data_IF_597772092501
#
_entry.id   IF_597772092501
#
_cell.length_a   1.000
_cell.length_b   1.000
_cell.length_c   1.000
_cell.angle_alpha   90.00
_cell.angle_beta   90.00
_cell.angle_gamma   90.00
#
_symmetry.space_group_name_H-M   'P 1'
#
loop_
_entity.id
_entity.type
_entity.pdbx_description
1 polymer ?
#
# COMPACT_ATOMS: atom_id res chain seq x y z
N UNK A 1 -14.72 -3.68 -21.61
CA UNK A 1 -15.83 -4.19 -20.64
C UNK A 1 -14.88 -4.76 -19.45
N UNK A 2 -14.71 -3.55 -18.28
CA UNK A 2 -13.74 -4.60 -17.12
C UNK A 2 -14.96 -5.12 -16.61
N UNK A 3 -14.45 -6.51 -16.28
CA UNK A 3 -14.74 -7.38 -15.65
C UNK A 3 -14.59 -6.99 -13.88
N UNK A 4 -16.00 -6.89 -13.50
CA UNK A 4 -16.63 -6.35 -12.19
C UNK A 4 -16.41 -6.82 -11.14
N UNK A 5 -15.81 -8.36 -11.02
CA UNK A 5 -15.35 -9.24 -9.82
C UNK A 5 -13.61 -8.73 -9.45
N UNK A 6 -12.81 -8.01 -10.97
CA UNK A 6 -11.46 -8.09 -10.71
C UNK A 6 -10.66 -6.85 -9.76
N UNK A 7 -10.10 -7.57 -8.94
CA UNK A 7 -9.21 -7.05 -7.70
C UNK A 7 -8.09 -6.55 -8.76
N UNK A 8 -7.37 -5.08 -8.92
CA UNK A 8 -6.00 -4.81 -9.47
C UNK A 8 -5.61 -4.05 -8.16
N UNK A 9 -3.87 -4.66 -8.22
CA UNK A 9 -3.05 -3.96 -6.82
C UNK A 9 -2.60 -2.66 -7.55
N UNK A 10 -2.71 -1.95 -6.75
CA UNK A 10 -1.91 -0.44 -6.80
C UNK A 10 -0.74 -0.76 -5.92
N UNK A 11 0.77 -0.16 -6.43
CA UNK A 11 1.91 -0.18 -5.31
C UNK A 11 2.47 0.86 -5.47
N UNK A 12 3.18 1.65 -4.55
CA UNK A 12 3.51 3.08 -4.67
C UNK A 12 5.07 3.37 -5.65
N UNK A 13 5.39 1.99 -6.01
CA UNK A 13 6.90 2.30 -6.94
C UNK A 13 8.13 2.19 -5.96
N UNK A 14 8.15 1.74 -5.07
CA UNK A 14 9.48 1.73 -3.99
C UNK A 14 10.10 0.70 -4.20
N UNK A 15 11.72 0.91 -4.34
CA UNK A 15 12.92 0.13 -4.51
C UNK A 15 12.33 -2.00 -4.46
N UNK A 16 12.12 -1.75 -3.27
CA UNK A 16 11.89 -2.91 -2.83
C UNK A 16 10.85 -3.54 -3.46
N UNK A 17 10.06 -3.07 -4.12
CA UNK A 17 8.89 -3.99 -4.56
C UNK A 17 8.93 -3.91 -6.38
N UNK A 18 10.05 -3.14 -6.66
CA UNK A 18 10.44 -2.80 -8.03
C UNK A 18 11.74 -3.13 -8.83
N UNK A 19 12.56 -3.35 -7.69
CA UNK A 19 14.20 -3.67 -8.16
C UNK A 19 14.39 -5.32 -8.40
N UNK A 20 13.91 -6.16 -8.18
CA UNK A 20 13.96 -7.47 -8.07
C UNK A 20 13.20 -8.04 -9.03
N UNK A 21 13.87 -9.15 -9.72
CA UNK A 21 12.89 -9.91 -11.13
C UNK A 21 12.53 -10.71 -10.16
N UNK A 22 12.67 -11.50 -8.91
CA UNK A 22 11.96 -12.61 -7.90
C UNK A 22 10.76 -12.05 -7.75
N UNK A 23 10.88 -10.57 -6.92
CA UNK A 23 9.51 -9.94 -6.58
C UNK A 23 8.65 -9.87 -7.92
N UNK A 24 9.40 -9.18 -8.68
CA UNK A 24 8.36 -9.31 -9.77
C UNK A 24 7.86 -9.97 -10.45
N UNK A 25 8.13 -11.40 -10.61
CA UNK A 25 8.03 -12.71 -10.87
C UNK A 25 6.88 -13.51 -10.31
N UNK A 26 6.88 -13.49 -8.77
CA UNK A 26 6.16 -13.49 -8.06
C UNK A 26 4.75 -12.85 -7.57
N UNK A 27 4.78 -11.01 -7.63
CA UNK A 27 3.67 -10.03 -8.00
C UNK A 27 2.99 -10.62 -9.30
N UNK A 28 3.47 -10.85 -10.54
CA UNK A 28 2.68 -11.19 -11.56
C UNK A 28 1.90 -12.71 -11.43
N UNK A 29 2.44 -13.62 -11.39
CA UNK A 29 1.78 -15.04 -10.61
C UNK A 29 0.69 -15.07 -9.85
N UNK A 30 0.93 -13.91 -8.60
CA UNK A 30 0.09 -14.19 -7.43
C UNK A 30 -0.96 -13.31 -7.72
N UNK A 31 -0.76 -12.06 -8.41
CA UNK A 31 -1.79 -11.10 -8.97
C UNK A 31 -2.03 -11.10 -10.33
N UNK A 32 -1.98 -12.21 -11.10
CA UNK A 32 -2.44 -12.65 -12.49
C UNK A 32 -1.77 -11.43 -13.38
N UNK A 33 -0.91 -11.02 -13.49
CA UNK A 33 -0.44 -9.72 -13.94
C UNK A 33 -1.41 -8.23 -13.92
N UNK A 34 -2.11 -8.17 -12.84
CA UNK A 34 -3.37 -6.80 -12.08
C UNK A 34 -2.10 -6.00 -11.35
N UNK A 35 -0.91 -5.91 -11.26
CA UNK A 35 -0.14 -5.17 -10.40
C UNK A 35 0.30 -3.91 -11.13
N UNK A 36 -0.38 -2.51 -10.56
CA UNK A 36 -0.32 -1.22 -11.38
C UNK A 36 1.09 -0.73 -10.86
N UNK A 37 1.87 -0.41 -11.15
CA UNK A 37 3.12 0.14 -10.45
C UNK A 37 4.63 0.53 -11.30
N UNK A 38 5.45 0.99 -10.83
CA UNK A 38 6.52 1.09 -11.33
C UNK A 38 7.19 -0.41 -11.96
N UNK A 39 7.36 -0.72 -12.99
CA UNK A 39 8.00 -1.99 -13.46
C UNK A 39 7.17 -3.28 -13.25
N UNK A 40 5.48 -2.52 -13.03
CA UNK A 40 4.22 -3.83 -13.18
C UNK A 40 3.60 -4.25 -14.21
N UNK A 41 2.83 -4.85 -14.08
CA UNK A 41 1.91 -5.31 -15.42
C UNK A 41 1.31 -4.23 -15.92
N UNK A 42 0.95 -3.20 -15.56
CA UNK A 42 0.72 -1.85 -16.18
C UNK A 42 1.83 -0.72 -15.30
N UNK A 43 2.54 -0.56 -16.31
CA UNK A 43 3.74 0.72 -15.85
C UNK A 43 2.93 1.56 -15.49
N UNK A 44 3.21 2.45 -14.62
CA UNK A 44 3.19 3.58 -13.71
C UNK A 44 4.97 4.58 -14.42
N UNK A 45 4.91 5.44 -14.17
CA UNK A 45 5.76 6.20 -14.26
C UNK A 45 6.32 6.34 -12.59
N UNK A 46 7.60 6.51 -12.32
CA UNK A 46 8.13 6.73 -11.41
C UNK A 46 7.14 8.32 -10.18
N UNK A 47 6.14 8.16 -10.14
CA UNK A 47 5.31 8.82 -8.93
C UNK A 47 6.11 8.99 -7.73
N UNK A 48 5.98 10.47 -7.58
CA UNK A 48 7.14 10.43 -6.61
C UNK A 48 6.00 9.88 -5.27
N UNK A 49 6.18 9.01 -4.16
CA UNK A 49 5.73 8.73 -2.87
C UNK A 49 4.09 9.15 -1.69
N UNK A 50 4.00 10.64 -2.66
CA UNK A 50 3.25 11.38 -2.12
C UNK A 50 1.81 11.10 -3.18
N UNK A 51 1.58 10.84 -3.88
CA UNK A 51 0.38 11.02 -5.05
C UNK A 51 -0.28 9.11 -5.53
N UNK A 52 0.27 8.18 -4.34
CA UNK A 52 -1.34 7.59 -4.49
C UNK A 52 -2.46 7.74 -3.35
N UNK A 53 -3.47 7.99 -4.21
CA UNK A 53 -4.75 8.72 -2.87
C UNK A 53 -4.40 7.58 -1.55
N UNK A 54 -4.46 6.27 -1.39
CA UNK A 54 -4.00 5.57 -0.53
C UNK A 54 -2.93 6.31 0.31
N UNK A 55 -1.74 6.56 0.28
CA UNK A 55 -0.39 7.13 0.57
C UNK A 55 -0.83 8.51 1.59
N UNK A 56 -1.37 9.34 0.47
CA UNK A 56 -2.33 10.36 1.12
C UNK A 56 -3.35 10.47 2.06
N UNK A 57 -4.41 9.86 2.38
CA UNK A 57 -5.83 9.40 3.29
C UNK A 57 -5.17 8.68 4.10
N UNK A 58 -4.52 7.64 3.65
CA UNK A 58 -4.65 6.42 4.51
C UNK A 58 -3.84 6.78 5.67
N UNK A 59 -2.20 7.15 5.33
CA UNK A 59 -1.50 8.20 6.29
C UNK A 59 -1.43 8.92 6.97
N UNK A 60 -2.24 10.21 6.34
CA UNK A 60 -2.80 11.30 7.12
C UNK A 60 -3.77 11.07 7.86
N UNK A 61 -4.79 9.87 7.88
CA UNK A 61 -5.64 10.18 8.60
C UNK A 61 -5.02 8.89 10.14
N UNK A 62 -4.48 7.36 9.53
CA UNK A 62 -4.01 7.27 10.49
C UNK A 62 -2.92 7.79 11.43
N UNK A 63 -2.22 8.52 11.21
CA UNK A 63 -1.44 9.22 11.81
C UNK A 63 -2.29 10.43 12.89
N UNK A 64 -3.32 11.01 12.33
CA UNK A 64 -4.40 11.76 13.59
C UNK A 64 -5.11 10.97 14.14
N UNK A 65 -5.38 9.75 13.57
CA UNK A 65 -6.08 8.57 14.85
C UNK A 65 -5.00 8.13 15.72
N UNK A 66 -3.97 7.83 15.61
CA UNK A 66 -2.78 7.18 16.12
C UNK A 66 -2.06 8.10 17.00
N UNK A 67 -1.59 9.05 16.78
CA UNK A 67 -0.62 9.98 17.53
C UNK A 67 -1.69 11.11 18.40
N UNK A 68 -2.94 10.99 17.85
CA UNK A 68 -3.42 12.05 18.88
C UNK A 68 -3.70 11.93 20.63
N UNK A 69 -3.58 10.50 20.82
CA UNK A 69 -2.87 10.49 22.03
C UNK A 69 -1.51 10.28 22.29
N UNK A 70 -0.58 10.39 22.18
CA UNK A 70 0.30 10.51 21.80
C UNK A 70 1.17 9.38 22.65
N UNK A 71 1.21 8.11 21.74
CA UNK A 71 1.68 6.57 22.66
C UNK A 71 3.03 6.72 23.13
N UNK A 72 3.96 6.28 23.74
CA UNK A 72 5.15 6.26 24.50
C UNK A 72 5.76 4.68 24.22
N UNK A 73 5.21 3.90 23.92
CA UNK A 73 5.47 2.67 23.60
C UNK A 73 4.98 1.80 22.40
N UNK A 74 6.08 1.14 21.84
CA UNK A 74 5.28 0.17 20.83
C UNK A 74 3.98 -0.65 21.09
N UNK A 75 3.93 -1.49 22.41
CA UNK A 75 2.63 -2.15 22.76
C UNK A 75 1.47 -0.86 22.84
N UNK A 76 1.58 0.30 23.45
CA UNK A 76 0.58 1.39 23.33
C UNK A 76 0.01 1.49 21.90
N UNK A 77 0.73 1.96 20.58
CA UNK A 77 0.39 1.97 19.09
C UNK A 77 0.17 0.67 18.83
N UNK A 78 0.34 -0.58 19.09
CA UNK A 78 -0.20 -2.04 18.56
C UNK A 78 -1.27 -1.98 18.69
N UNK A 79 -2.14 -1.91 20.54
CA UNK A 79 -3.18 -1.89 21.12
C UNK A 79 -3.83 -0.79 20.08
N UNK A 80 -3.52 0.21 20.10
CA UNK A 80 -4.35 1.51 19.08
C UNK A 80 -4.60 1.02 17.89
N UNK A 81 -3.70 0.50 17.04
CA UNK A 81 -4.12 -0.20 16.01
C UNK A 81 -5.74 -1.25 16.11
N UNK A 82 -5.52 -1.82 16.70
CA UNK A 82 -6.27 -3.42 16.81
C UNK A 82 -7.41 -2.60 17.01
N UNK A 83 -7.47 -1.66 18.23
CA UNK A 83 -9.15 -1.07 18.59
C UNK A 83 -9.43 0.05 17.30
N UNK A 84 -8.68 0.26 16.30
CA UNK A 84 -9.32 1.43 15.66
C UNK A 84 -9.99 0.31 14.61
N UNK A 85 -9.47 -1.25 14.45
CA UNK A 85 -9.25 -2.16 12.98
C UNK A 85 -11.00 -2.65 13.30
N UNK A 86 -11.48 -2.40 15.10
CA UNK A 86 -12.92 -2.53 15.26
C UNK A 86 -14.26 -2.03 14.99
N UNK A 87 -14.19 -0.94 14.97
CA UNK A 87 -15.28 0.42 14.45
C UNK A 87 -14.74 0.40 13.35
#
# INVERSE_FOLDING_TARGET
MYDSESIDISQNGARPHCGGLNVRKWLNIKFQRRCIGRRGAMELPPLAPHRTPPNFILWGVSKNIFYSLKPKTIVELKQRFAYNEHH
#
